data_IF_705648754487
#
_entry.id   IF_705648754487
#
_cell.length_a   1.000
_cell.length_b   1.000
_cell.length_c   1.000
_cell.angle_alpha   90.00
_cell.angle_beta   90.00
_cell.angle_gamma   90.00
#
_symmetry.space_group_name_H-M   'P 1'
#
loop_
_entity.id
_entity.type
_entity.pdbx_description
1 polymer ?
#
# COMPACT_ATOMS: atom_id res chain seq x y z
N UNK A 1 -21.42 15.95 -38.71
CA UNK A 1 -21.95 14.78 -38.18
C UNK A 1 -21.29 14.62 -36.54
N UNK A 2 -19.90 15.39 -36.77
CA UNK A 2 -18.75 15.17 -36.16
C UNK A 2 -18.58 16.57 -34.76
N UNK A 3 -19.14 17.51 -35.90
CA UNK A 3 -18.82 18.49 -35.00
C UNK A 3 -19.60 19.22 -33.76
N UNK A 4 -21.22 18.40 -33.63
CA UNK A 4 -21.76 18.44 -32.60
C UNK A 4 -21.54 17.48 -31.67
N UNK A 5 -21.17 16.57 -31.57
CA UNK A 5 -20.58 15.39 -30.86
C UNK A 5 -19.42 15.83 -30.25
N UNK A 6 -18.55 16.84 -30.54
CA UNK A 6 -17.27 16.98 -29.62
C UNK A 6 -17.69 18.38 -29.43
N UNK A 7 -18.09 19.14 -29.31
CA UNK A 7 -18.53 20.75 -28.68
C UNK A 7 -19.26 20.76 -27.71
N UNK A 8 -20.40 19.69 -27.68
CA UNK A 8 -21.64 19.45 -26.51
C UNK A 8 -20.98 18.81 -25.21
N UNK A 9 -19.16 17.93 -25.32
CA UNK A 9 -19.47 17.32 -24.47
C UNK A 9 -17.89 17.62 -23.93
N UNK A 10 -17.29 18.38 -24.47
CA UNK A 10 -15.70 18.68 -23.73
C UNK A 10 -14.71 17.73 -23.99
N UNK A 11 -14.84 16.83 -24.53
CA UNK A 11 -14.47 15.79 -24.77
C UNK A 11 -12.96 16.39 -25.92
N UNK A 12 -11.81 15.81 -25.01
CA UNK A 12 -10.70 16.19 -25.97
C UNK A 12 -9.83 15.20 -26.62
N UNK A 13 -8.55 15.20 -26.91
CA UNK A 13 -8.32 14.49 -28.20
C UNK A 13 -8.41 13.11 -28.12
N UNK A 14 -8.31 12.94 -26.89
CA UNK A 14 -8.28 11.01 -26.37
C UNK A 14 -9.70 10.58 -27.55
N UNK A 15 -10.57 11.35 -27.87
CA UNK A 15 -11.25 10.72 -28.51
C UNK A 15 -11.86 11.22 -29.95
N UNK A 16 -10.75 11.51 -30.49
CA UNK A 16 -10.64 12.11 -31.66
C UNK A 16 -11.16 13.61 -32.14
N UNK A 17 -11.64 14.01 -31.24
CA UNK A 17 -11.88 15.46 -31.63
C UNK A 17 -10.71 16.33 -31.90
N UNK A 18 -10.78 16.35 -33.05
CA UNK A 18 -10.22 17.66 -33.54
C UNK A 18 -10.39 18.77 -32.63
N UNK A 19 -8.86 19.62 -32.51
CA UNK A 19 -9.45 21.06 -31.77
C UNK A 19 -9.15 21.62 -33.02
N UNK A 20 -10.32 23.04 -33.44
CA UNK A 20 -10.35 23.77 -34.76
C UNK A 20 -9.14 24.48 -34.52
N UNK A 21 -8.27 24.67 -35.75
CA UNK A 21 -7.34 25.59 -35.76
C UNK A 21 -8.03 26.90 -35.91
N UNK A 22 -6.99 27.80 -34.45
CA UNK A 22 -7.75 28.94 -34.01
C UNK A 22 -7.40 29.67 -35.62
N UNK A 23 -9.00 30.24 -36.20
CA UNK A 23 -8.10 31.51 -37.31
C UNK A 23 -6.79 32.14 -37.29
N UNK A 24 -5.93 32.64 -38.34
CA UNK A 24 -4.59 33.26 -38.01
C UNK A 24 -4.91 34.47 -37.43
N UNK A 25 -5.05 34.72 -36.58
CA UNK A 25 -5.11 36.11 -36.07
C UNK A 25 -3.97 36.81 -36.78
N UNK A 26 -4.29 38.40 -37.42
CA UNK A 26 -3.23 39.36 -37.95
C UNK A 26 -2.32 39.58 -36.58
N UNK A 27 -1.08 39.14 -36.74
CA UNK A 27 0.01 38.88 -35.96
C UNK A 27 0.21 40.48 -36.36
N UNK A 28 0.10 41.42 -34.93
CA UNK A 28 0.65 42.34 -34.87
C UNK A 28 1.76 41.84 -33.92
N UNK A 29 2.45 42.61 -35.02
CA UNK A 29 4.57 42.18 -34.38
C UNK A 29 4.66 43.16 -33.07
N UNK A 30 4.19 41.88 -32.13
CA UNK A 30 4.58 41.69 -30.69
C UNK A 30 6.08 41.63 -30.12
N UNK A 31 6.87 43.20 -29.67
CA UNK A 31 8.03 43.28 -29.09
C UNK A 31 8.29 41.99 -28.94
N UNK A 32 9.63 41.75 -28.96
CA UNK A 32 10.13 40.64 -28.86
C UNK A 32 10.31 40.56 -27.05
N UNK A 33 9.50 39.41 -27.17
CA UNK A 33 9.66 38.80 -25.83
C UNK A 33 10.72 39.08 -25.21
N UNK A 34 10.78 39.32 -23.45
CA UNK A 34 12.55 39.70 -22.87
C UNK A 34 13.18 38.33 -22.82
N UNK A 35 14.41 37.97 -23.01
CA UNK A 35 14.86 36.91 -22.56
C UNK A 35 14.67 36.17 -21.27
N UNK A 36 14.45 34.61 -22.01
CA UNK A 36 14.21 33.96 -20.71
C UNK A 36 14.88 34.02 -19.64
N UNK A 37 14.59 34.41 -17.96
CA UNK A 37 15.38 34.24 -17.00
C UNK A 37 16.67 33.15 -17.38
N UNK A 38 17.66 32.98 -17.18
CA UNK A 38 18.60 31.94 -17.05
C UNK A 38 18.39 30.97 -16.46
N UNK A 39 18.28 29.55 -16.87
CA UNK A 39 17.80 28.69 -16.11
C UNK A 39 18.92 28.33 -14.70
N UNK A 40 18.04 28.01 -14.08
CA UNK A 40 18.86 27.37 -12.83
C UNK A 40 20.14 26.50 -12.65
N UNK A 41 21.05 26.33 -11.64
CA UNK A 41 21.92 25.07 -11.88
C UNK A 41 21.36 23.94 -11.73
N UNK A 42 20.42 23.79 -11.04
CA UNK A 42 19.54 22.71 -10.63
C UNK A 42 18.92 22.18 -11.23
N UNK A 43 17.84 23.26 -12.73
CA UNK A 43 17.19 23.05 -13.49
C UNK A 43 18.10 22.61 -14.72
N UNK A 44 19.11 22.64 -14.77
CA UNK A 44 20.32 22.48 -15.59
C UNK A 44 20.70 20.68 -15.59
N UNK A 45 20.67 20.63 -14.51
CA UNK A 45 21.19 19.33 -13.95
C UNK A 45 19.93 18.35 -14.22
N UNK A 46 19.25 18.60 -14.21
CA UNK A 46 17.61 17.85 -13.92
C UNK A 46 17.33 17.86 -15.82
N UNK A 47 17.86 19.06 -16.44
CA UNK A 47 17.57 18.73 -18.27
C UNK A 47 18.69 17.79 -18.71
N UNK A 48 19.73 17.70 -18.29
CA UNK A 48 20.71 16.99 -18.14
C UNK A 48 20.51 15.48 -18.22
N UNK A 49 20.18 15.18 -16.92
CA UNK A 49 19.22 14.17 -16.40
C UNK A 49 18.39 13.30 -17.26
N UNK A 50 17.58 14.21 -17.92
CA UNK A 50 16.48 13.84 -18.80
C UNK A 50 16.33 13.68 -20.36
N UNK A 51 17.78 13.92 -20.47
CA UNK A 51 18.18 14.20 -22.07
C UNK A 51 19.24 12.60 -21.57
N UNK A 52 19.96 12.31 -20.98
CA UNK A 52 20.46 11.07 -20.69
C UNK A 52 19.88 10.23 -20.73
N UNK A 53 18.59 10.17 -19.94
CA UNK A 53 18.01 9.12 -19.34
C UNK A 53 17.13 8.66 -21.28
N UNK A 54 16.75 10.09 -22.27
CA UNK A 54 15.95 9.36 -23.12
C UNK A 54 17.14 9.00 -24.34
N UNK A 55 18.31 9.63 -24.25
CA UNK A 55 19.02 8.74 -24.99
C UNK A 55 19.62 7.00 -25.30
N UNK A 56 19.66 6.98 -23.57
CA UNK A 56 20.00 5.58 -23.06
C UNK A 56 18.48 4.66 -23.99
N UNK A 57 17.64 5.13 -23.49
CA UNK A 57 15.99 4.66 -23.62
C UNK A 57 15.55 4.32 -25.81
N UNK A 58 16.44 5.29 -26.09
CA UNK A 58 16.85 5.41 -27.41
C UNK A 58 17.84 4.67 -28.32
N UNK A 59 18.56 4.35 -27.34
CA UNK A 59 19.74 3.53 -27.91
C UNK A 59 19.71 1.80 -27.82
N UNK A 60 18.80 1.92 -26.41
CA UNK A 60 17.90 0.69 -25.95
C UNK A 60 17.30 -0.11 -27.15
N UNK A 61 16.47 0.66 -27.43
CA UNK A 61 15.28 0.30 -28.57
C UNK A 61 16.14 0.33 -29.95
N UNK A 62 16.68 0.77 -30.14
CA UNK A 62 17.30 0.81 -31.72
C UNK A 62 18.76 -0.54 -31.91
N UNK A 63 19.36 -0.40 -30.60
CA UNK A 63 20.13 -1.78 -30.49
C UNK A 63 19.02 -3.01 -30.51
N UNK A 64 18.08 -3.06 -30.06
CA UNK A 64 16.90 -4.43 -29.55
C UNK A 64 16.02 -4.50 -31.18
N UNK A 65 15.69 -3.43 -31.74
CA UNK A 65 14.82 -4.14 -32.84
C UNK A 65 15.65 -3.91 -34.37
N UNK A 66 16.36 -3.46 -34.43
CA UNK A 66 17.75 -3.13 -35.58
C UNK A 66 19.44 -3.99 -35.27
N UNK A 67 19.74 -4.52 -34.46
CA UNK A 67 21.01 -4.89 -33.70
C UNK A 67 22.13 -5.13 -35.06
N UNK A 68 23.02 -4.21 -34.52
CA UNK A 68 24.34 -3.93 -35.36
C UNK A 68 25.10 -3.90 -34.25
N UNK A 69 26.37 -4.47 -34.43
CA UNK A 69 27.72 -4.52 -33.30
C UNK A 69 27.55 -3.01 -33.15
N UNK A 70 27.79 -2.30 -34.03
CA UNK A 70 28.00 -0.70 -33.73
C UNK A 70 26.43 0.06 -32.27
N UNK A 71 25.92 -0.26 -32.88
CA UNK A 71 24.30 0.35 -31.56
C UNK A 71 24.53 -0.59 -30.80
N UNK A 72 24.41 -1.95 -30.94
CA UNK A 72 25.00 -2.65 -29.46
C UNK A 72 25.92 -2.25 -28.39
N UNK A 73 27.24 -1.76 -29.21
CA UNK A 73 28.40 -0.89 -28.55
C UNK A 73 27.80 0.54 -28.09
N UNK A 74 26.90 1.11 -28.88
CA UNK A 74 26.75 2.54 -28.46
C UNK A 74 25.79 2.21 -27.25
N UNK A 75 24.63 1.40 -27.27
CA UNK A 75 24.10 0.90 -26.18
C UNK A 75 24.88 0.97 -25.02
N UNK A 76 25.47 -0.25 -24.88
CA UNK A 76 26.50 -0.66 -24.14
C UNK A 76 27.18 0.34 -22.83
N UNK A 77 27.75 1.19 -24.01
CA UNK A 77 29.32 2.20 -23.64
C UNK A 77 27.87 3.49 -22.63
N UNK A 78 26.78 3.54 -23.08
CA UNK A 78 26.02 4.61 -22.56
C UNK A 78 25.65 3.75 -21.21
N UNK A 79 24.76 2.96 -21.19
CA UNK A 79 24.55 1.85 -20.01
C UNK A 79 25.98 1.71 -19.31
N UNK A 80 27.06 1.05 -19.24
CA UNK A 80 27.74 1.92 -18.26
C UNK A 80 28.03 2.50 -17.62
N UNK A 81 28.05 3.47 -18.21
CA UNK A 81 27.82 4.65 -17.63
C UNK A 81 26.80 5.40 -16.31
N UNK A 82 25.68 5.01 -16.78
CA UNK A 82 24.59 4.97 -15.98
C UNK A 82 24.79 3.97 -15.10
N UNK A 83 25.20 2.69 -14.87
CA UNK A 83 25.79 1.75 -13.56
C UNK A 83 26.79 2.32 -13.02
N UNK A 84 27.88 3.03 -13.33
CA UNK A 84 28.87 3.71 -12.42
C UNK A 84 28.40 4.81 -11.54
N UNK A 85 27.22 5.64 -12.20
CA UNK A 85 26.49 6.55 -11.44
C UNK A 85 25.54 5.46 -10.54
N UNK A 86 25.41 4.77 -10.74
CA UNK A 86 24.31 4.11 -10.02
C UNK A 86 25.47 3.72 -8.60
N UNK A 87 26.50 3.13 -9.12
CA UNK A 87 27.44 2.66 -7.93
C UNK A 87 27.52 3.69 -7.08
N UNK A 88 28.09 4.90 -7.76
CA UNK A 88 28.43 5.90 -7.16
C UNK A 88 27.08 6.63 -5.84
N UNK A 89 26.01 6.70 -6.59
CA UNK A 89 24.79 6.49 -5.64
C UNK A 89 24.64 5.86 -4.44
N UNK A 90 24.87 4.50 -4.94
CA UNK A 90 24.84 3.57 -3.74
C UNK A 90 25.57 3.56 -2.58
N UNK A 91 27.06 4.10 -3.23
CA UNK A 91 28.06 4.20 -2.07
C UNK A 91 27.74 4.89 -1.27
N UNK A 92 27.13 6.01 -2.18
CA UNK A 92 26.28 7.61 -0.92
C UNK A 92 25.47 7.65 0.18
N UNK A 93 24.36 6.35 -0.77
CA UNK A 93 23.33 6.03 0.32
C UNK A 93 23.88 5.56 1.30
N UNK A 94 24.61 4.56 0.93
CA UNK A 94 24.96 3.72 2.51
C UNK A 94 25.74 4.27 3.46
N UNK A 95 26.59 5.11 2.74
CA UNK A 95 27.70 5.94 3.90
C UNK A 95 26.70 6.99 4.56
N UNK A 96 25.18 7.91 3.91
CA UNK A 96 24.29 8.28 4.42
C UNK A 96 23.60 7.70 5.48
N UNK A 97 23.42 6.55 5.48
CA UNK A 97 22.55 5.71 6.35
C UNK A 97 23.14 5.27 7.33
N UNK A 98 24.57 5.07 7.42
CA UNK A 98 25.85 4.69 8.43
C UNK A 98 25.69 5.88 9.71
N UNK A 99 25.69 6.81 8.69
CA UNK A 99 26.24 8.71 9.50
C UNK A 99 25.07 9.31 9.89
N UNK A 100 23.80 8.62 9.87
CA UNK A 100 22.77 9.71 10.39
C UNK A 100 21.88 8.20 10.92
N UNK A 101 21.23 8.30 12.05
CA UNK A 101 20.70 7.28 12.76
C UNK A 101 19.08 7.65 12.08
N UNK A 102 18.46 8.81 11.54
CA UNK A 102 17.35 9.16 11.06
C UNK A 102 17.25 7.87 9.77
N UNK A 103 18.02 7.63 8.65
CA UNK A 103 18.19 6.98 7.95
C UNK A 103 18.55 5.70 8.06
N UNK A 104 18.85 5.17 9.28
CA UNK A 104 19.08 3.81 9.22
C UNK A 104 18.19 2.49 9.73
N UNK A 105 17.20 2.01 8.95
CA UNK A 105 16.33 1.63 9.19
C UNK A 105 16.70 0.29 10.42
N UNK A 106 18.20 -0.10 10.53
CA UNK A 106 18.19 -0.99 11.56
C UNK A 106 18.30 -0.66 12.95
N UNK A 107 18.21 0.63 13.18
CA UNK A 107 18.31 1.52 14.75
C UNK A 107 16.66 0.70 14.99
N UNK A 108 15.38 1.08 13.89
CA UNK A 108 14.58 0.95 14.48
C UNK A 108 14.22 -0.57 14.18
N UNK A 109 14.56 -1.85 13.34
CA UNK A 109 14.47 -3.03 13.13
C UNK A 109 15.83 -3.95 13.52
N UNK A 110 16.31 -4.15 14.29
CA UNK A 110 17.86 -5.04 13.82
C UNK A 110 17.61 -5.92 13.10
N UNK A 111 18.81 -6.08 12.17
CA UNK A 111 19.31 -7.14 11.26
C UNK A 111 20.34 -7.97 10.92
N UNK A 112 21.20 -7.64 12.57
CA UNK A 112 21.76 -8.64 13.21
C UNK A 112 21.34 -9.50 13.73
N UNK A 113 21.18 -11.14 13.54
CA UNK A 113 20.82 -12.02 14.20
C UNK A 113 20.41 -11.96 15.94
N UNK A 114 21.69 -11.91 16.26
CA UNK A 114 21.40 -11.78 17.78
C UNK A 114 20.91 -10.38 18.40
N UNK A 115 20.35 -9.58 17.71
CA UNK A 115 19.46 -7.89 18.16
C UNK A 115 18.46 -8.26 17.70
N UNK A 116 18.05 -9.01 16.36
CA UNK A 116 17.03 -9.03 15.93
C UNK A 116 15.95 -10.04 17.02
N UNK A 117 16.90 -10.86 17.30
CA UNK A 117 16.17 -12.22 18.57
C UNK A 117 15.45 -11.42 19.59
N UNK A 118 16.56 -10.39 20.48
CA UNK A 118 16.16 -9.61 21.33
C UNK A 118 15.38 -8.68 21.48
N UNK A 119 15.29 -7.89 19.72
CA UNK A 119 13.74 -7.35 19.39
C UNK A 119 12.83 -7.93 19.17
N UNK A 120 12.66 -9.24 18.70
CA UNK A 120 11.30 -10.45 18.75
C UNK A 120 10.65 -10.46 20.47
N UNK A 121 11.94 -10.56 20.98
CA UNK A 121 11.11 -11.18 22.78
C UNK A 121 10.85 -10.01 22.96
N UNK A 122 11.53 -8.96 22.83
CA UNK A 122 10.84 -7.47 23.60
C UNK A 122 9.70 -7.45 22.74
N UNK A 123 9.51 -7.24 21.75
CA UNK A 123 8.16 -6.79 20.93
C UNK A 123 7.15 -8.24 21.36
N UNK A 124 7.35 -9.62 21.59
CA UNK A 124 6.13 -10.73 22.31
C UNK A 124 6.00 -10.37 23.65
N UNK A 125 6.75 -9.64 24.33
CA UNK A 125 6.09 -8.86 25.72
C UNK A 125 5.56 -7.66 25.69
N UNK A 126 5.99 -7.57 25.07
CA UNK A 126 4.83 -6.08 24.58
C UNK A 126 3.41 -6.13 24.36
N UNK A 127 3.25 -7.13 23.19
CA UNK A 127 2.12 -7.81 22.28
C UNK A 127 1.44 -8.37 23.86
N UNK A 128 1.82 -9.50 24.61
CA UNK A 128 1.52 -9.49 25.48
C UNK A 128 0.74 -9.00 26.62
N UNK A 129 1.59 -8.12 26.80
CA UNK A 129 1.18 -7.11 28.03
C UNK A 129 -0.31 -6.23 27.78
N UNK A 130 -0.39 -5.76 26.36
CA UNK A 130 -1.08 -4.84 25.61
C UNK A 130 -2.51 -5.95 25.87
N UNK A 131 -2.34 -7.02 24.70
CA UNK A 131 -3.52 -7.64 24.85
C UNK A 131 -3.76 -8.20 25.99
N UNK A 132 -3.33 -8.27 27.01
CA UNK A 132 -3.85 -8.82 28.71
C UNK A 132 -4.90 -7.60 29.17
N UNK A 133 -4.88 -6.06 28.24
CA UNK A 133 -5.87 -5.10 28.20
C UNK A 133 -7.11 -5.35 27.53
N UNK A 134 -6.98 -6.11 26.68
CA UNK A 134 -7.50 -6.36 25.69
C UNK A 134 -9.10 -6.24 25.88
N UNK A 135 -9.72 -7.07 26.75
CA UNK A 135 -10.88 -6.81 27.01
C UNK A 135 -11.81 -6.05 27.85
N UNK A 136 -11.03 -5.25 28.71
CA UNK A 136 -11.15 -3.67 28.97
C UNK A 136 -11.95 -2.60 27.95
N UNK A 137 -11.61 -2.58 26.63
CA UNK A 137 -11.67 -1.59 25.80
C UNK A 137 -12.24 -2.03 24.39
N UNK A 138 -11.90 -3.46 24.18
CA UNK A 138 -12.72 -3.76 23.24
C UNK A 138 -13.73 -4.74 23.20
N UNK A 139 -13.93 -5.22 22.06
CA UNK A 139 -14.86 -6.60 21.62
C UNK A 139 -14.48 -6.98 20.58
N UNK A 140 -14.93 -8.27 19.66
CA UNK A 140 -14.84 -8.73 18.75
C UNK A 140 -15.95 -9.12 18.38
N UNK A 141 -16.30 -8.56 17.46
CA UNK A 141 -17.19 -9.21 16.09
C UNK A 141 -17.05 -10.01 15.67
N UNK A 142 -17.42 -11.15 15.01
CA UNK A 142 -17.17 -12.39 14.16
C UNK A 142 -18.20 -13.03 13.13
N UNK A 143 -18.11 -12.52 12.01
CA UNK A 143 -18.75 -13.03 10.78
C UNK A 143 -18.89 -14.49 10.04
N UNK A 144 -19.94 -15.15 9.90
CA UNK A 144 -19.72 -16.80 9.70
C UNK A 144 -20.51 -16.87 8.83
N UNK A 145 -20.74 -18.41 8.34
CA UNK A 145 -21.61 -19.04 7.98
C UNK A 145 -21.44 -20.41 8.43
N UNK A 146 -22.60 -21.22 8.36
CA UNK A 146 -22.97 -22.39 9.22
C UNK A 146 -22.28 -23.49 7.79
N UNK A 147 -22.75 -22.95 6.14
CA UNK A 147 -22.09 -24.12 5.35
C UNK A 147 -20.51 -23.69 5.18
N UNK A 148 -19.89 -23.01 5.45
CA UNK A 148 -18.19 -22.55 5.37
C UNK A 148 -17.26 -23.64 5.86
N UNK A 149 -16.66 -24.13 4.97
CA UNK A 149 -15.51 -25.01 6.05
C UNK A 149 -14.45 -24.46 6.42
N UNK A 150 -14.01 -22.74 6.13
CA UNK A 150 -12.79 -22.27 6.99
C UNK A 150 -13.60 -21.62 8.23
N UNK A 151 -14.98 -21.42 7.87
CA UNK A 151 -15.54 -20.52 9.61
C UNK A 151 -15.54 -21.92 10.27
N UNK A 152 -15.99 -23.09 9.75
CA UNK A 152 -15.41 -24.15 11.08
C UNK A 152 -14.38 -24.71 11.37
N UNK A 153 -13.83 -24.36 10.84
CA UNK A 153 -11.85 -24.35 10.82
C UNK A 153 -11.64 -23.41 12.46
N UNK A 154 -12.21 -21.88 11.74
CA UNK A 154 -11.73 -21.01 12.88
C UNK A 154 -12.36 -20.88 13.77
N UNK A 155 -13.29 -20.78 14.10
CA UNK A 155 -14.41 -20.51 15.50
C UNK A 155 -13.65 -21.11 16.72
N UNK A 156 -13.11 -22.59 16.77
CA UNK A 156 -12.56 -22.92 17.56
C UNK A 156 -11.00 -22.22 18.01
N UNK A 157 -10.24 -21.85 16.68
CA UNK A 157 -9.18 -20.84 17.28
C UNK A 157 -9.69 -19.63 17.74
N UNK A 158 -10.43 -18.97 17.06
CA UNK A 158 -11.23 -17.50 18.03
C UNK A 158 -11.73 -17.43 19.21
N UNK A 159 -12.39 -18.87 19.26
CA UNK A 159 -12.85 -19.05 20.82
C UNK A 159 -11.65 -19.24 21.56
N UNK A 160 -10.97 -20.09 21.32
CA UNK A 160 -9.33 -20.45 22.53
C UNK A 160 -8.81 -18.70 22.41
N UNK A 161 -8.73 -18.33 21.29
CA UNK A 161 -8.35 -16.95 22.19
C UNK A 161 -8.87 -15.54 22.75
N UNK A 162 -10.23 -15.81 22.57
CA UNK A 162 -11.24 -15.04 23.53
C UNK A 162 -11.28 -15.60 25.06
N UNK A 163 -11.21 -16.95 24.83
CA UNK A 163 -11.25 -17.10 26.45
C UNK A 163 -9.57 -16.76 27.32
N UNK A 164 -8.81 -17.03 25.94
CA UNK A 164 -7.46 -16.53 26.91
C UNK A 164 -7.11 -15.42 27.18
N UNK A 165 -7.69 -14.35 26.24
CA UNK A 165 -7.65 -12.74 26.92
C UNK A 165 -8.63 -12.45 27.23
N UNK A 166 -9.84 -13.17 27.35
CA UNK A 166 -11.09 -12.70 28.24
C UNK A 166 -11.95 -11.94 27.60
N UNK A 167 -11.68 -11.86 25.92
CA UNK A 167 -12.41 -10.90 25.26
C UNK A 167 -13.57 -11.32 24.77
N UNK A 168 -14.72 -10.35 24.66
CA UNK A 168 -16.62 -10.42 24.55
C UNK A 168 -15.91 -11.11 22.90
N UNK A 169 -16.99 -12.00 22.68
CA UNK A 169 -16.89 -12.15 21.11
C UNK A 169 -18.49 -12.20 20.83
N UNK A 170 -18.88 -11.08 19.82
CA UNK A 170 -19.88 -11.41 19.31
C UNK A 170 -20.07 -11.58 18.31
N UNK A 171 -20.91 -13.08 18.10
CA UNK A 171 -20.98 -14.19 16.97
C UNK A 171 -21.92 -13.12 15.77
N UNK A 172 -22.04 -13.23 14.59
CA UNK A 172 -23.42 -12.92 13.79
C UNK A 172 -23.02 -14.26 12.61
N UNK A 173 -24.20 -14.79 12.65
CA UNK A 173 -24.65 -15.47 11.41
C UNK A 173 -25.07 -14.98 10.47
N UNK A 174 -24.31 -15.26 9.27
CA UNK A 174 -25.01 -14.85 8.15
C UNK A 174 -26.15 -15.59 7.25
N UNK A 175 -25.95 -16.60 7.30
CA UNK A 175 -26.78 -17.36 7.00
C UNK A 175 -27.86 -17.95 7.63
N UNK A 176 -28.23 -17.80 9.24
CA UNK A 176 -28.75 -17.89 10.30
C UNK A 176 -28.41 -19.62 10.47
N UNK A 177 -27.56 -19.83 10.17
CA UNK A 177 -27.21 -21.27 10.70
C UNK A 177 -26.51 -21.65 12.06
N UNK A 178 -26.40 -22.57 12.72
CA UNK A 178 -25.60 -22.63 13.89
C UNK A 178 -24.00 -22.50 13.67
N UNK A 179 -23.27 -22.24 14.85
CA UNK A 179 -22.13 -22.52 15.29
C UNK A 179 -22.06 -23.23 16.88
N UNK A 180 -21.10 -24.19 17.24
CA UNK A 180 -21.17 -24.92 17.94
C UNK A 180 -20.21 -24.30 19.17
N UNK A 181 -19.10 -23.21 18.50
CA UNK A 181 -18.18 -22.64 19.37
C UNK A 181 -18.68 -21.31 20.10
N UNK A 182 -20.22 -20.55 19.53
CA UNK A 182 -20.89 -19.64 19.24
C UNK A 182 -22.44 -20.05 19.51
N UNK A 183 -22.71 -20.69 20.26
CA UNK A 183 -24.33 -21.14 20.79
C UNK A 183 -25.37 -19.58 20.62
N UNK A 184 -24.66 -18.66 20.59
CA UNK A 184 -25.50 -17.58 21.15
C UNK A 184 -25.42 -16.53 20.27
N UNK A 185 -24.70 -17.38 18.91
CA UNK A 185 -24.79 -15.69 17.82
C UNK A 185 -25.79 -15.36 17.27
N UNK A 186 -26.05 -14.58 16.59
CA UNK A 186 -27.11 -13.31 16.66
C UNK A 186 -27.15 -13.92 14.80
N UNK A 187 -28.46 -13.73 14.37
CA UNK A 187 -29.02 -13.23 12.95
C UNK A 187 -28.36 -12.55 12.25
N UNK A 188 -27.80 -12.46 11.07
CA UNK A 188 -27.25 -11.28 10.47
C UNK A 188 -28.64 -10.26 9.75
N UNK A 189 -28.91 -9.10 9.90
CA UNK A 189 -29.85 -8.39 9.66
C UNK A 189 -29.44 -7.46 8.23
N UNK A 190 -28.34 -7.47 7.74
CA UNK A 190 -28.36 -6.73 6.91
C UNK A 190 -26.91 -6.21 7.28
N UNK A 191 -26.29 -6.04 8.57
CA UNK A 191 -25.29 -4.94 9.40
C UNK A 191 -24.25 -5.50 8.45
N UNK A 192 -23.91 -6.84 8.30
CA UNK A 192 -22.69 -7.26 7.35
C UNK A 192 -22.28 -6.48 6.29
N UNK A 193 -23.09 -6.15 5.73
CA UNK A 193 -23.28 -5.49 4.30
C UNK A 193 -22.90 -4.19 3.96
N UNK A 194 -23.79 -3.52 5.46
CA UNK A 194 -23.44 -2.10 5.57
C UNK A 194 -22.12 -2.00 6.11
N UNK A 195 -21.41 -2.49 6.88
CA UNK A 195 -20.26 -2.71 7.19
C UNK A 195 -19.17 -2.92 6.81
N UNK A 196 -19.12 -3.93 5.36
CA UNK A 196 -18.72 -3.86 4.30
C UNK A 196 -18.31 -2.39 3.20
N UNK A 197 -19.19 -1.94 3.07
CA UNK A 197 -19.15 -0.73 2.39
C UNK A 197 -19.42 -0.57 1.12
N UNK A 198 -20.23 -1.88 0.76
CA UNK A 198 -19.78 -2.67 -0.78
C UNK A 198 -18.61 -3.09 -1.41
N UNK A 199 -17.85 -3.61 -0.33
CA UNK A 199 -16.55 -4.72 -0.83
C UNK A 199 -17.24 -5.88 -0.48
N UNK A 200 -16.61 -7.26 -0.98
CA UNK A 200 -17.02 -8.54 -1.23
C UNK A 200 -17.53 -9.22 0.36
N UNK A 201 -18.65 -9.71 0.20
CA UNK A 201 -18.93 -10.41 1.59
C UNK A 201 -18.06 -12.00 1.28
N UNK A 202 -16.90 -11.97 2.21
CA UNK A 202 -15.86 -12.92 2.60
C UNK A 202 -16.17 -13.45 4.22
N UNK A 203 -16.11 -14.78 4.49
CA UNK A 203 -16.01 -15.24 5.41
C UNK A 203 -14.91 -16.41 5.64
N UNK A 204 -14.99 -16.64 6.85
CA UNK A 204 -15.02 -15.91 8.44
C UNK A 204 -14.35 -14.61 8.22
N UNK A 205 -15.02 -13.63 8.80
CA UNK A 205 -14.04 -12.18 8.78
C UNK A 205 -14.03 -11.82 10.65
N UNK A 206 -13.39 -11.26 11.07
CA UNK A 206 -13.54 -10.56 12.58
C UNK A 206 -12.94 -8.93 11.97
N UNK A 207 -13.81 -8.02 12.98
CA UNK A 207 -13.73 -7.12 13.43
C UNK A 207 -13.79 -6.54 14.53
N UNK A 208 -12.92 -6.01 14.92
CA UNK A 208 -12.65 -4.87 16.41
C UNK A 208 -13.37 -4.12 16.69
N UNK A 209 -13.98 -3.81 17.99
CA UNK A 209 -14.52 -3.17 18.42
C UNK A 209 -14.05 -2.06 19.93
N UNK A 210 -13.84 -0.95 19.28
CA UNK A 210 -13.15 -0.11 21.01
C UNK A 210 -14.50 0.28 21.02
N UNK A 211 -14.68 -0.01 22.30
CA UNK A 211 -15.95 0.08 23.28
C UNK A 211 -15.99 1.19 23.85
N UNK A 212 -15.36 2.41 24.02
CA UNK A 212 -14.80 3.81 24.04
C UNK A 212 -15.31 4.68 23.48
N UNK A 213 -14.54 4.29 22.16
CA UNK A 213 -14.43 5.41 20.69
C UNK A 213 -15.87 5.20 20.13
N UNK A 214 -16.60 3.66 20.36
CA UNK A 214 -17.43 3.09 19.24
C UNK A 214 -16.95 3.13 17.49
N UNK A 215 -15.61 2.78 17.83
CA UNK A 215 -14.55 2.74 16.25
C UNK A 215 -14.65 1.38 15.99
N UNK A 216 -14.76 1.04 14.85
CA UNK A 216 -14.08 -0.21 14.34
C UNK A 216 -13.22 -0.21 13.80
N UNK A 217 -12.95 -1.63 13.42
CA UNK A 217 -11.35 -1.99 12.63
C UNK A 217 -11.41 -3.15 11.97
N UNK A 218 -11.28 -4.09 10.88
CA UNK A 218 -11.14 -5.01 10.20
C UNK A 218 -10.03 -5.76 10.89
N UNK A 219 -10.24 -6.92 11.33
CA UNK A 219 -8.71 -7.85 11.41
C UNK A 219 -8.37 -8.76 10.71
N UNK A 220 -9.71 -9.53 10.18
CA UNK A 220 -9.35 -10.41 8.76
C UNK A 220 -10.73 -10.62 8.12
N UNK A 221 -10.40 -11.16 7.17
CA UNK A 221 -11.37 -11.79 6.07
C UNK A 221 -10.88 -12.82 5.67
N UNK A 222 -11.67 -14.18 6.02
CA UNK A 222 -10.88 -15.35 5.85
C UNK A 222 -10.49 -16.26 7.22
N UNK A 223 -9.98 -17.18 6.94
CA UNK A 223 -9.34 -17.67 8.33
C UNK A 223 -7.63 -17.62 8.64
N UNK A 224 -7.27 -17.35 10.20
CA UNK A 224 -6.20 -17.05 9.84
C UNK A 224 -5.30 -17.80 11.11
N UNK A 225 -4.13 -17.56 11.34
CA UNK A 225 -3.80 -18.68 12.72
C UNK A 225 -3.83 -17.86 14.12
N UNK A 226 -4.29 -18.28 15.09
CA UNK A 226 -4.35 -17.35 16.45
C UNK A 226 -3.01 -16.52 16.65
N UNK A 227 -2.09 -16.65 16.25
CA UNK A 227 -0.89 -15.86 16.09
C UNK A 227 -1.27 -14.70 15.08
N UNK A 228 -1.50 -15.08 14.50
CA UNK A 228 -1.64 -13.56 13.18
C UNK A 228 -2.82 -13.25 14.08
N UNK A 229 -4.02 -13.30 14.21
CA UNK A 229 -4.72 -12.58 15.00
C UNK A 229 -4.60 -12.42 15.95
N UNK A 230 -3.55 -12.38 16.84
CA UNK A 230 -3.13 -11.36 18.35
C UNK A 230 -2.56 -10.75 17.30
N UNK A 231 -1.35 -10.80 16.98
CA UNK A 231 -0.53 -9.77 15.85
C UNK A 231 -1.63 -8.48 15.42
N UNK A 232 -2.48 -9.10 14.67
CA UNK A 232 -3.37 -7.75 13.95
C UNK A 232 -4.04 -7.21 14.89
N UNK A 233 -4.59 -7.65 15.90
CA UNK A 233 -5.29 -6.81 16.87
C UNK A 233 -4.24 -6.28 17.40
N UNK A 234 -3.28 -6.68 18.09
CA UNK A 234 -1.89 -5.73 18.52
C UNK A 234 -1.88 -4.89 17.48
N UNK A 235 -1.30 -4.48 16.73
CA UNK A 235 -0.84 -3.30 16.43
C UNK A 235 -2.32 -2.54 15.59
N UNK A 236 -3.66 -3.31 15.22
CA UNK A 236 -4.63 -2.37 15.07
C UNK A 236 -4.81 -1.24 16.75
N UNK A 237 -4.64 -1.97 17.74
CA UNK A 237 -4.73 -1.16 18.83
C UNK A 237 -3.69 -0.37 19.34
N UNK A 238 -2.73 -0.98 19.00
CA UNK A 238 -1.47 -0.48 19.98
C UNK A 238 -0.43 0.55 19.54
N UNK A 239 -0.57 0.25 17.43
CA UNK A 239 0.19 1.14 16.59
C UNK A 239 -0.43 2.51 15.70
N UNK A 240 0.45 3.52 15.78
CA UNK A 240 0.11 4.24 14.33
C UNK A 240 0.50 3.55 13.63
N UNK A 241 -0.51 3.91 12.14
CA UNK A 241 -0.13 3.93 10.70
C UNK A 241 1.45 4.29 10.45
N UNK A 242 2.57 3.16 10.06
CA UNK A 242 4.00 3.59 10.30
C UNK A 242 4.61 3.06 11.39
N UNK A 243 4.64 3.10 12.47
CA UNK A 243 5.20 2.78 13.52
C UNK A 243 5.27 1.07 13.86
N UNK A 244 4.74 -0.10 12.63
CA UNK A 244 5.20 -1.05 12.85
C UNK A 244 5.28 -1.78 11.30
N UNK A 245 6.84 -1.73 11.15
CA UNK A 245 8.00 -2.06 10.59
C UNK A 245 8.66 -3.27 10.32
#
# INVERSE_FOLDING_TARGET
>A
WDDLYCAERGLGHWFYCSRPEPEPEDQEQGEAAPPAPPMSAEAALLAEAEAFQRRLDELRLMAAYAPTEERVREYQAMQWRAMEGAALFSDFWRRNVWSDPALDYSVRRPVAQYARSEWIDQRSMEMTADLAGLSERYGLFYFYRSDCPYCARFSPVLRYFADSHGVEVRAVSVDGGPSPEFPDARLDTGQFELLLGGREAVVPAVMLLNTETNTTHWVSFGAISGQELAQRIFVTMSREPGEDY
#
